data_IF_737754095662
#
_entry.id   IF_737754095662
#
_cell.length_a   1.000
_cell.length_b   1.000
_cell.length_c   1.000
_cell.angle_alpha   90.00
_cell.angle_beta   90.00
_cell.angle_gamma   90.00
#
_symmetry.space_group_name_H-M   'P 1'
#
loop_
_entity.id
_entity.type
_entity.pdbx_description
1 polymer ?
#
# COMPACT_ATOMS: atom_id res chain seq x y z
N UNK A 1 7.06 43.83 -75.13
CA UNK A 1 7.76 43.09 -75.03
C UNK A 1 7.79 42.68 -73.35
N UNK A 2 6.80 41.55 -73.18
CA UNK A 2 7.00 40.84 -72.04
C UNK A 2 6.71 41.53 -70.36
N UNK A 3 5.84 41.27 -69.63
CA UNK A 3 5.13 40.21 -69.01
C UNK A 3 4.12 40.89 -67.92
N UNK A 4 3.08 40.35 -68.38
CA UNK A 4 1.99 40.03 -67.19
C UNK A 4 2.10 39.47 -65.32
N UNK A 5 1.48 40.10 -65.20
CA UNK A 5 0.82 39.65 -63.80
C UNK A 5 -0.08 40.16 -63.20
N UNK A 6 -1.03 40.18 -63.15
CA UNK A 6 -2.99 40.17 -62.11
C UNK A 6 -2.97 40.90 -60.83
N UNK A 7 -2.93 42.27 -60.41
CA UNK A 7 -3.50 42.62 -59.36
C UNK A 7 -4.90 41.70 -58.98
N UNK A 8 -5.18 41.77 -57.81
CA UNK A 8 -6.37 41.04 -57.21
C UNK A 8 -7.63 41.91 -57.42
N UNK A 9 -9.15 40.92 -57.19
CA UNK A 9 -10.29 41.58 -56.32
C UNK A 9 -10.47 40.47 -56.04
N UNK A 10 -11.27 40.91 -54.29
CA UNK A 10 -11.36 40.62 -53.31
C UNK A 10 -13.23 40.01 -53.85
N UNK A 11 -13.71 38.93 -52.77
CA UNK A 11 -15.51 38.72 -53.18
C UNK A 11 -15.38 38.32 -51.81
N UNK A 12 -16.02 38.85 -50.62
CA UNK A 12 -16.32 38.39 -49.23
C UNK A 12 -17.70 37.63 -49.06
N UNK A 13 -17.30 36.17 -48.99
CA UNK A 13 -18.37 35.19 -48.49
C UNK A 13 -18.23 35.08 -46.65
N UNK A 14 -19.20 35.50 -46.29
CA UNK A 14 -19.24 35.49 -44.75
C UNK A 14 -20.12 33.80 -44.43
N UNK A 15 -19.65 32.97 -43.93
CA UNK A 15 -19.65 31.18 -43.48
C UNK A 15 -19.29 31.84 -41.94
N UNK A 16 -21.00 31.74 -41.60
CA UNK A 16 -21.37 31.73 -39.84
C UNK A 16 -20.61 30.78 -39.33
N UNK A 17 -20.32 30.77 -37.99
CA UNK A 17 -20.16 29.90 -36.72
C UNK A 17 -20.69 29.39 -36.19
N UNK A 18 -20.15 27.82 -36.16
CA UNK A 18 -20.96 26.86 -36.04
C UNK A 18 -20.36 25.98 -34.96
N UNK A 19 -19.85 26.81 -33.74
CA UNK A 19 -19.29 26.17 -32.27
C UNK A 19 -19.76 25.08 -32.18
N UNK A 20 -19.18 23.84 -32.12
CA UNK A 20 -19.74 22.61 -31.60
C UNK A 20 -19.16 21.14 -31.69
N UNK A 21 -17.84 21.69 -32.96
CA UNK A 21 -17.63 20.35 -33.65
C UNK A 21 -15.60 20.30 -33.08
N UNK A 22 -15.48 20.72 -31.79
CA UNK A 22 -13.99 20.78 -31.21
C UNK A 22 -13.62 20.51 -29.91
N UNK A 23 -14.41 19.80 -29.15
CA UNK A 23 -14.40 18.99 -27.69
C UNK A 23 -14.17 17.57 -28.18
N UNK A 24 -14.95 17.13 -29.35
CA UNK A 24 -14.56 15.57 -29.95
C UNK A 24 -13.23 15.70 -30.11
N UNK A 25 -13.15 16.51 -31.24
CA UNK A 25 -11.92 16.16 -31.67
C UNK A 25 -10.49 16.65 -30.70
N UNK A 26 -10.74 17.14 -29.55
CA UNK A 26 -9.44 17.66 -28.74
C UNK A 26 -9.44 16.23 -27.42
N UNK A 27 -10.67 15.50 -27.05
CA UNK A 27 -10.45 14.65 -26.14
C UNK A 27 -9.81 13.69 -27.15
N UNK A 28 -10.17 13.33 -28.36
CA UNK A 28 -9.18 12.09 -29.15
C UNK A 28 -7.98 12.17 -29.33
N UNK A 29 -7.70 13.67 -29.19
CA UNK A 29 -6.11 13.98 -29.27
C UNK A 29 -5.41 14.04 -28.26
N UNK A 30 -6.12 13.96 -27.06
CA UNK A 30 -5.64 13.57 -25.78
C UNK A 30 -5.14 12.02 -25.34
N UNK A 31 -6.07 11.26 -26.11
CA UNK A 31 -6.58 10.08 -25.62
C UNK A 31 -4.95 9.16 -26.18
N UNK A 32 -4.49 9.99 -27.77
CA UNK A 32 -3.50 9.51 -28.62
C UNK A 32 -2.43 10.02 -28.14
N UNK A 33 -1.98 11.14 -27.38
CA UNK A 33 -1.22 11.53 -26.49
C UNK A 33 -0.36 11.15 -25.43
N UNK A 34 -1.42 10.19 -24.57
CA UNK A 34 -1.47 8.76 -23.60
C UNK A 34 -0.74 7.77 -23.93
N UNK A 35 -1.19 7.01 -25.47
CA UNK A 35 -0.40 5.89 -26.12
C UNK A 35 0.97 5.92 -26.31
N UNK A 36 1.57 7.51 -26.90
CA UNK A 36 2.95 8.07 -27.26
C UNK A 36 4.00 7.85 -26.71
N UNK A 37 4.13 7.99 -25.04
CA UNK A 37 4.22 8.21 -23.48
C UNK A 37 5.17 6.85 -22.92
N UNK A 38 4.74 5.93 -23.50
CA UNK A 38 5.84 4.64 -23.18
C UNK A 38 6.40 4.05 -24.02
N UNK A 39 7.66 4.38 -24.10
CA UNK A 39 8.91 3.21 -24.14
C UNK A 39 10.29 4.39 -24.02
N UNK A 40 10.81 4.40 -22.82
CA UNK A 40 11.99 4.69 -22.44
C UNK A 40 12.28 4.42 -20.77
N UNK A 41 12.66 3.27 -20.23
CA UNK A 41 13.38 2.85 -18.86
C UNK A 41 13.93 1.38 -19.13
N UNK A 42 15.23 1.31 -19.53
CA UNK A 42 16.27 0.49 -19.48
C UNK A 42 16.01 -0.41 -19.05
N UNK A 43 16.05 -1.69 -19.35
CA UNK A 43 16.21 -3.26 -19.24
C UNK A 43 18.14 -3.35 -17.83
N UNK A 44 17.27 -3.45 -16.77
CA UNK A 44 18.09 -4.55 -15.69
C UNK A 44 17.37 -5.39 -15.32
N UNK A 45 17.97 -7.15 -15.34
CA UNK A 45 17.45 -8.00 -14.47
C UNK A 45 16.41 -8.16 -13.50
N UNK A 46 15.32 -8.09 -13.92
CA UNK A 46 14.15 -9.04 -13.46
C UNK A 46 13.98 -10.77 -14.27
N UNK A 47 14.14 -11.20 -13.00
CA UNK A 47 13.47 -12.82 -13.41
C UNK A 47 11.88 -12.74 -13.14
N UNK A 48 10.82 -12.17 -14.21
CA UNK A 48 10.04 -12.31 -13.68
C UNK A 48 9.23 -13.79 -14.24
N UNK A 49 8.34 -14.00 -13.13
CA UNK A 49 7.46 -15.65 -13.44
C UNK A 49 6.19 -14.99 -14.39
N UNK A 50 6.08 -15.90 -15.25
CA UNK A 50 5.39 -15.00 -16.46
C UNK A 50 3.95 -14.47 -16.19
N UNK A 51 3.30 -13.71 -16.55
CA UNK A 51 1.74 -13.44 -17.02
C UNK A 51 0.98 -12.95 -16.09
N UNK A 52 1.24 -11.63 -15.40
CA UNK A 52 0.76 -10.52 -15.25
C UNK A 52 0.70 -9.21 -15.95
N UNK A 53 -1.08 -9.68 -17.14
CA UNK A 53 -1.65 -8.82 -17.90
C UNK A 53 -0.96 -7.46 -16.87
N UNK A 54 -0.74 -5.98 -17.58
CA UNK A 54 0.07 -5.04 -17.48
C UNK A 54 -1.58 -4.15 -16.70
N UNK A 55 -1.53 -4.26 -15.53
CA UNK A 55 -3.11 -3.78 -15.23
C UNK A 55 -2.44 -2.36 -14.73
N UNK A 56 -3.54 -1.27 -14.84
CA UNK A 56 -2.82 0.09 -14.86
C UNK A 56 -3.60 0.38 -13.23
N UNK A 57 -2.59 0.51 -11.99
CA UNK A 57 -2.53 0.69 -10.87
C UNK A 57 -2.18 2.02 -10.25
N UNK A 58 -2.86 2.75 -11.29
CA UNK A 58 -3.69 3.94 -10.84
C UNK A 58 -4.10 4.11 -9.81
N UNK A 59 -3.68 4.97 -8.73
CA UNK A 59 -4.51 4.98 -7.18
C UNK A 59 -5.33 6.36 -7.30
N UNK A 60 -7.06 5.69 -7.27
CA UNK A 60 -7.90 6.73 -7.23
C UNK A 60 -8.41 6.81 -5.82
N UNK A 61 -8.49 7.93 -5.39
CA UNK A 61 -9.10 8.15 -4.38
C UNK A 61 -10.39 9.17 -4.28
N UNK A 62 -10.46 9.83 -5.24
CA UNK A 62 -12.17 10.70 -5.75
C UNK A 62 -11.76 10.74 -7.22
N UNK A 63 -13.12 10.76 -7.59
CA UNK A 63 -13.53 11.06 -9.16
C UNK A 63 -14.68 12.06 -8.98
N UNK A 64 -14.39 12.47 -10.51
CA UNK A 64 -16.10 13.23 -10.82
C UNK A 64 -17.31 11.95 -10.86
N UNK A 65 -18.51 12.83 -10.78
CA UNK A 65 -19.33 11.32 -10.81
C UNK A 65 -19.83 10.95 -12.35
N UNK A 66 -18.90 11.64 -13.47
CA UNK A 66 -18.83 10.89 -14.22
C UNK A 66 -17.95 9.53 -14.78
N UNK A 67 -17.03 9.64 -14.28
CA UNK A 67 -15.88 8.75 -14.67
C UNK A 67 -16.33 7.50 -13.12
N UNK A 68 -17.17 8.05 -12.62
CA UNK A 68 -17.41 7.07 -11.11
C UNK A 68 -18.50 6.02 -11.85
N UNK A 69 -19.46 7.29 -12.78
CA UNK A 69 -20.43 6.19 -13.54
C UNK A 69 -19.68 5.50 -14.49
N UNK A 70 -18.97 6.08 -15.58
CA UNK A 70 -18.31 5.02 -16.68
C UNK A 70 -17.59 3.64 -15.76
N UNK A 71 -16.74 3.56 -14.45
CA UNK A 71 -16.05 2.88 -14.28
C UNK A 71 -17.30 1.97 -13.42
N UNK A 72 -18.35 2.57 -12.79
CA UNK A 72 -19.17 1.66 -12.15
C UNK A 72 -20.23 0.91 -13.47
N UNK A 73 -20.30 1.33 -14.74
CA UNK A 73 -20.67 1.21 -15.85
C UNK A 73 -19.64 -0.63 -16.72
N UNK A 74 -19.06 -0.01 -16.26
CA UNK A 74 -16.99 -1.07 -17.09
C UNK A 74 -17.24 -2.26 -15.77
N UNK A 75 -17.31 -1.95 -14.59
CA UNK A 75 -17.37 -3.23 -13.69
C UNK A 75 -18.27 -4.05 -13.64
N UNK A 76 -20.04 -3.59 -14.43
CA UNK A 76 -20.90 -4.18 -14.11
C UNK A 76 -21.10 -5.06 -15.47
N UNK A 77 -20.22 -4.47 -16.05
CA UNK A 77 -20.15 -5.73 -17.77
C UNK A 77 -21.48 -5.24 -18.52
N UNK A 78 -22.61 -4.44 -18.27
CA UNK A 78 -23.76 -3.86 -18.67
C UNK A 78 -22.88 -3.13 -19.91
N UNK A 79 -23.09 -3.23 -21.16
CA UNK A 79 -22.98 -2.12 -22.37
C UNK A 79 -23.86 -1.44 -21.95
N UNK A 80 -23.45 -0.01 -21.58
CA UNK A 80 -24.31 1.31 -21.94
C UNK A 80 -24.89 1.05 -22.77
N UNK A 81 -26.32 0.56 -22.99
CA UNK A 81 -26.88 1.09 -23.80
C UNK A 81 -27.15 3.24 -23.59
N UNK A 82 -26.37 3.88 -24.20
CA UNK A 82 -26.89 5.41 -24.31
C UNK A 82 -27.84 5.14 -25.49
N UNK A 83 -29.26 5.36 -24.27
CA UNK A 83 -30.50 5.77 -24.81
C UNK A 83 -30.00 7.36 -25.26
N UNK A 84 -29.87 7.44 -26.58
CA UNK A 84 -29.74 8.98 -27.18
C UNK A 84 -31.03 9.08 -27.12
N UNK A 85 -31.68 9.98 -26.38
CA UNK A 85 -33.47 10.68 -26.79
C UNK A 85 -34.63 9.74 -26.01
N UNK A 86 -34.39 9.54 -24.82
CA UNK A 86 -34.95 8.95 -23.64
C UNK A 86 -35.28 10.29 -23.06
N UNK A 87 -35.64 11.51 -23.13
CA UNK A 87 -35.67 12.17 -21.64
C UNK A 87 -36.37 11.02 -20.34
N UNK A 88 -36.12 10.51 -19.68
CA UNK A 88 -36.36 10.00 -18.30
C UNK A 88 -37.13 11.14 -17.82
N UNK A 89 -38.76 11.67 -18.12
CA UNK A 89 -39.53 12.45 -17.51
C UNK A 89 -39.58 11.68 -16.02
N UNK A 90 -38.72 10.81 -14.98
CA UNK A 90 -39.06 11.10 -13.52
C UNK A 90 -39.88 12.23 -12.99
N UNK A 91 -41.01 12.19 -13.09
CA UNK A 91 -41.89 12.91 -12.01
C UNK A 91 -41.22 12.19 -10.85
N UNK A 92 -40.49 12.75 -10.02
CA UNK A 92 -40.34 12.76 -8.59
C UNK A 92 -40.18 13.95 -8.25
N UNK A 93 -41.25 14.07 -7.13
CA UNK A 93 -41.34 15.32 -6.17
C UNK A 93 -40.52 16.02 -5.53
N UNK A 94 -40.42 17.67 -5.95
CA UNK A 94 -39.29 18.20 -5.66
C UNK A 94 -38.91 17.90 -4.13
N UNK A 95 -37.86 16.90 -3.77
CA UNK A 95 -37.46 16.62 -2.84
C UNK A 95 -36.31 17.69 -2.57
N UNK A 96 -36.96 18.75 -1.75
CA UNK A 96 -35.55 19.48 -1.12
C UNK A 96 -34.45 19.42 -1.49
N UNK A 97 -33.22 19.68 -1.91
CA UNK A 97 -32.39 19.46 -2.44
C UNK A 97 -31.33 18.85 -0.83
N UNK A 98 -31.40 18.55 -0.50
CA UNK A 98 -30.54 17.87 1.06
C UNK A 98 -29.47 18.59 1.19
N UNK A 99 -28.56 19.22 0.59
CA UNK A 99 -27.53 19.88 0.61
C UNK A 99 -27.73 21.94 1.40
N UNK A 100 -28.95 22.10 1.25
CA UNK A 100 -29.63 23.08 2.10
C UNK A 100 -29.80 22.82 3.32
N UNK A 101 -30.27 21.57 4.15
CA UNK A 101 -30.60 21.08 5.32
C UNK A 101 -28.67 21.53 6.03
N UNK A 102 -27.83 20.64 5.46
CA UNK A 102 -26.82 20.39 5.67
C UNK A 102 -26.28 21.55 6.16
N UNK A 103 -26.20 22.97 5.40
CA UNK A 103 -25.59 24.45 5.74
C UNK A 103 -26.22 24.67 6.96
N UNK A 104 -27.87 24.72 7.44
CA UNK A 104 -28.22 24.72 8.36
C UNK A 104 -27.73 24.35 9.69
N UNK A 105 -27.68 23.32 9.96
CA UNK A 105 -27.35 22.17 10.49
C UNK A 105 -25.86 22.60 11.27
N UNK A 106 -24.97 22.69 10.55
CA UNK A 106 -23.23 23.10 10.72
C UNK A 106 -23.23 24.37 11.59
N UNK A 107 -24.23 25.24 11.47
CA UNK A 107 -24.20 27.07 12.00
C UNK A 107 -24.50 26.33 13.58
N UNK A 108 -25.46 25.83 13.65
CA UNK A 108 -26.35 25.83 15.04
C UNK A 108 -25.51 24.84 15.96
N UNK A 109 -24.03 23.92 15.77
CA UNK A 109 -23.57 22.71 16.67
C UNK A 109 -22.54 23.09 16.66
N UNK A 110 -21.65 24.52 16.23
CA UNK A 110 -20.26 24.22 16.62
C UNK A 110 -19.67 23.14 15.47
N UNK A 111 -18.21 23.49 14.94
CA UNK A 111 -17.62 22.36 14.31
C UNK A 111 -18.23 20.67 15.07
N UNK A 112 -18.82 20.28 14.51
CA UNK A 112 -18.70 18.48 14.44
C UNK A 112 -17.75 17.92 13.68
N UNK A 113 -17.00 17.19 14.56
CA UNK A 113 -15.43 16.79 14.18
C UNK A 113 -16.12 15.55 13.18
N UNK A 114 -16.61 14.80 12.23
CA UNK A 114 -16.55 13.80 11.69
C UNK A 114 -16.15 12.92 12.25
N UNK A 115 -17.48 11.89 12.70
CA UNK A 115 -16.98 10.26 13.06
C UNK A 115 -16.59 9.42 11.95
N UNK A 116 -15.52 8.84 12.09
CA UNK A 116 -15.01 8.07 10.69
C UNK A 116 -15.35 6.66 11.63
N UNK A 117 -16.04 5.90 10.67
CA UNK A 117 -16.47 4.66 10.80
C UNK A 117 -15.54 3.67 10.26
N UNK A 118 -15.44 2.23 10.96
CA UNK A 118 -14.05 1.64 10.26
C UNK A 118 -15.13 0.81 9.38
N UNK A 119 -13.98 0.79 8.09
CA UNK A 119 -14.81 0.43 6.09
C UNK A 119 -14.29 -1.03 6.58
N UNK A 120 -15.00 -1.81 5.98
CA UNK A 120 -14.65 -3.14 5.96
C UNK A 120 -14.20 -3.25 4.76
N UNK A 121 -12.91 -3.67 4.63
CA UNK A 121 -12.55 -4.58 3.46
C UNK A 121 -13.23 -5.18 2.44
N UNK A 122 -12.86 -5.21 0.96
CA UNK A 122 -13.76 -5.98 0.43
C UNK A 122 -13.29 -7.63 0.10
N UNK A 123 -13.95 -8.35 0.75
CA UNK A 123 -13.52 -9.73 0.75
C UNK A 123 -13.51 -10.12 -0.49
N UNK A 124 -11.90 -11.38 -0.74
CA UNK A 124 -11.93 -11.89 -2.29
C UNK A 124 -13.74 -13.19 -2.17
N UNK A 125 -13.77 -13.26 -3.32
CA UNK A 125 -14.56 -13.97 -3.14
C UNK A 125 -14.66 -15.44 -3.49
N UNK A 126 -15.19 -16.42 -3.08
CA UNK A 126 -14.98 -17.68 -3.66
C UNK A 126 -14.59 -18.21 -4.92
N UNK A 127 -13.59 -18.86 -5.17
CA UNK A 127 -13.11 -19.43 -6.18
C UNK A 127 -12.91 -21.03 -6.65
N UNK A 128 -13.02 -21.92 -7.37
CA UNK A 128 -13.11 -23.00 -7.58
C UNK A 128 -12.31 -23.08 -8.82
N UNK A 129 -11.33 -24.73 -8.92
CA UNK A 129 -10.84 -24.60 -10.00
C UNK A 129 -11.20 -25.18 -10.97
N UNK A 130 -13.46 -25.24 -11.26
CA UNK A 130 -13.31 -25.64 -12.42
C UNK A 130 -14.34 -23.88 -13.01
N UNK A 131 -13.80 -23.31 -12.20
CA UNK A 131 -14.36 -21.66 -12.96
C UNK A 131 -13.63 -20.85 -14.05
N UNK A 132 -14.30 -20.56 -14.69
CA UNK A 132 -13.50 -19.73 -16.30
C UNK A 132 -12.86 -18.82 -15.52
N UNK A 133 -11.54 -18.25 -16.44
CA UNK A 133 -10.86 -16.73 -16.00
C UNK A 133 -11.79 -15.62 -15.95
N UNK A 134 -13.44 -15.86 -16.89
CA UNK A 134 -14.45 -14.24 -17.41
C UNK A 134 -14.93 -14.74 -16.47
N UNK A 135 -15.88 -16.02 -15.49
CA UNK A 135 -16.56 -15.70 -14.39
C UNK A 135 -16.17 -15.30 -13.29
N UNK A 136 -14.59 -15.47 -12.64
CA UNK A 136 -13.78 -15.57 -11.86
C UNK A 136 -13.92 -13.70 -11.95
N UNK A 137 -13.56 -13.43 -13.05
CA UNK A 137 -13.16 -12.10 -13.22
C UNK A 137 -14.88 -11.23 -12.52
N UNK A 138 -16.14 -11.78 -13.47
CA UNK A 138 -17.07 -11.17 -13.25
C UNK A 138 -18.16 -11.69 -11.82
N UNK A 139 -17.12 -12.42 -10.99
CA UNK A 139 -17.53 -12.35 -9.66
C UNK A 139 -16.77 -11.51 -8.86
N UNK A 140 -15.61 -11.00 -8.82
CA UNK A 140 -14.76 -10.39 -8.63
C UNK A 140 -15.49 -8.88 -8.68
N UNK A 141 -15.94 -8.52 -9.90
CA UNK A 141 -16.22 -7.47 -10.49
C UNK A 141 -17.81 -6.95 -9.75
N UNK A 142 -18.27 -8.42 -9.33
CA UNK A 142 -19.76 -7.92 -8.99
C UNK A 142 -19.57 -7.92 -7.12
N UNK A 143 -18.69 -8.55 -6.40
CA UNK A 143 -18.29 -8.36 -5.05
C UNK A 143 -17.41 -7.13 -4.52
N UNK A 144 -17.13 -6.40 -5.59
CA UNK A 144 -16.47 -5.22 -5.11
C UNK A 144 -17.37 -3.96 -5.81
N UNK A 145 -18.45 -4.27 -6.25
CA UNK A 145 -19.57 -3.58 -7.05
C UNK A 145 -20.35 -3.33 -5.09
N UNK A 146 -20.74 -4.76 -4.98
CA UNK A 146 -22.01 -4.64 -3.82
C UNK A 146 -21.16 -3.99 -2.40
N UNK A 147 -19.65 -4.45 -2.34
CA UNK A 147 -19.24 -3.60 -1.45
C UNK A 147 -18.81 -2.08 -1.67
N UNK A 148 -18.68 -1.71 -2.89
CA UNK A 148 -19.28 0.06 -3.13
C UNK A 148 -20.39 0.17 -2.83
N UNK A 149 -21.22 -0.21 -3.40
CA UNK A 149 -22.92 -0.23 -2.57
C UNK A 149 -23.05 0.04 -1.36
N UNK A 150 -22.36 -0.80 -0.15
CA UNK A 150 -22.35 -0.85 0.97
C UNK A 150 -22.21 0.41 1.57
N UNK A 151 -20.60 0.86 1.05
CA UNK A 151 -20.20 2.00 1.36
C UNK A 151 -20.85 3.51 1.60
N UNK A 152 -21.73 3.28 0.07
CA UNK A 152 -22.20 4.11 -0.56
C UNK A 152 -23.59 4.23 0.78
N UNK A 153 -24.09 3.58 1.03
CA UNK A 153 -25.48 3.42 2.09
C UNK A 153 -24.90 3.66 3.58
N UNK A 154 -23.65 3.20 3.96
CA UNK A 154 -23.42 3.89 5.53
C UNK A 154 -23.02 5.87 5.28
N UNK A 155 -22.46 6.12 4.04
CA UNK A 155 -22.70 7.62 3.72
C UNK A 155 -23.68 8.36 4.36
N UNK A 156 -24.68 7.92 3.04
CA UNK A 156 -26.13 8.20 3.10
C UNK A 156 -26.79 8.54 4.40
N UNK A 157 -26.85 7.34 4.86
CA UNK A 157 -27.71 7.06 6.49
C UNK A 157 -27.23 7.74 7.79
N UNK A 158 -25.76 8.49 7.59
CA UNK A 158 -25.15 9.33 8.27
C UNK A 158 -24.60 10.45 7.81
N UNK A 159 -25.52 11.83 8.58
CA UNK A 159 -24.93 13.14 7.96
C UNK A 159 -23.54 13.59 9.17
N UNK A 160 -22.95 12.93 10.06
CA UNK A 160 -21.74 12.89 10.82
C UNK A 160 -20.79 11.72 9.98
N UNK A 161 -21.25 11.13 9.36
CA UNK A 161 -19.49 10.12 9.05
C UNK A 161 -19.46 10.35 7.74
N UNK A 162 -17.91 11.23 8.40
CA UNK A 162 -17.14 10.41 6.76
C UNK A 162 -16.47 9.55 7.01
N UNK A 163 -16.70 8.85 5.62
CA UNK A 163 -16.12 7.51 5.10
C UNK A 163 -14.57 7.99 4.97
N UNK A 164 -13.80 7.17 5.82
CA UNK A 164 -12.17 7.18 5.51
C UNK A 164 -11.80 7.31 3.93
N UNK A 165 -11.00 7.98 3.02
CA UNK A 165 -10.80 7.91 2.03
C UNK A 165 -10.13 6.65 1.68
N UNK A 166 -11.24 5.84 0.66
CA UNK A 166 -10.62 4.86 0.42
C UNK A 166 -10.33 4.27 -1.22
N UNK A 167 -9.47 3.39 -1.99
CA UNK A 167 -9.19 2.96 -3.17
C UNK A 167 -10.13 2.40 -3.65
N UNK A 168 -10.81 3.46 -5.37
CA UNK A 168 -11.75 2.89 -5.76
C UNK A 168 -11.39 2.03 -7.42
N UNK A 169 -10.09 1.42 -7.23
CA UNK A 169 -9.41 1.02 -8.29
C UNK A 169 -9.11 -0.75 -8.10
N UNK A 170 -10.22 -1.33 -7.99
CA UNK A 170 -10.26 -2.63 -7.81
C UNK A 170 -8.62 -3.81 -8.35
N UNK A 171 -7.92 -2.81 -9.23
CA UNK A 171 -6.99 -3.34 -9.71
C UNK A 171 -6.10 -3.60 -8.42
N UNK A 172 -6.15 -2.91 -7.42
CA UNK A 172 -5.01 -2.37 -6.43
C UNK A 172 -5.90 -3.36 -5.07
N UNK A 173 -6.91 -3.86 -5.11
CA UNK A 173 -7.63 -4.92 -4.05
C UNK A 173 -7.52 -6.08 -4.90
N UNK A 174 -7.01 -6.00 -6.07
CA UNK A 174 -6.56 -7.77 -6.79
C UNK A 174 -5.49 -8.11 -6.20
N UNK A 175 -4.11 -6.67 -6.23
CA UNK A 175 -2.70 -6.71 -5.45
C UNK A 175 -2.88 -7.51 -3.78
N UNK A 176 -4.05 -6.86 -3.01
CA UNK A 176 -4.25 -7.11 -1.39
C UNK A 176 -4.78 -8.72 -1.74
N UNK A 177 -5.88 -9.04 -2.27
CA UNK A 177 -6.21 -10.20 -2.41
C UNK A 177 -5.01 -11.24 -3.05
N UNK A 178 -4.06 -11.03 -3.80
CA UNK A 178 -3.62 -12.07 -4.18
C UNK A 178 -2.50 -11.71 -2.99
N UNK A 179 -1.72 -11.14 -2.41
CA UNK A 179 -0.76 -11.27 -1.24
C UNK A 179 -1.73 -11.99 -0.22
N UNK A 180 -2.60 -11.77 0.38
CA UNK A 180 -3.37 -12.40 1.41
C UNK A 180 -3.43 -14.16 1.00
N UNK A 181 -3.79 -14.78 -0.70
CA UNK A 181 -4.00 -15.45 -0.44
C UNK A 181 -2.55 -16.56 -0.64
N UNK A 182 -1.82 -15.85 -1.15
CA UNK A 182 -0.20 -16.62 -0.84
C UNK A 182 0.61 -16.63 0.06
N UNK A 183 0.01 -16.09 1.47
CA UNK A 183 1.14 -16.07 2.29
C UNK A 183 1.02 -16.43 3.52
N UNK A 184 1.05 -16.84 4.11
CA UNK A 184 1.04 -17.65 5.37
C UNK A 184 1.56 -16.48 7.10
N UNK A 185 1.64 -15.77 6.81
CA UNK A 185 1.55 -14.68 7.37
C UNK A 185 1.59 -13.41 6.84
N UNK A 186 0.84 -12.32 7.81
CA UNK A 186 0.73 -11.02 6.90
C UNK A 186 0.83 -10.14 8.05
N UNK A 187 2.12 -9.79 7.85
CA UNK A 187 2.44 -7.85 8.35
C UNK A 187 1.67 -7.12 7.65
N UNK A 188 1.01 -6.42 8.54
CA UNK A 188 0.82 -5.06 8.20
C UNK A 188 1.45 -4.37 8.85
N UNK A 189 2.51 -3.41 8.23
CA UNK A 189 3.20 -2.15 8.70
C UNK A 189 2.63 -0.98 8.49
N UNK A 190 2.31 -0.27 9.99
CA UNK A 190 1.97 0.70 10.51
C UNK A 190 3.07 2.01 10.85
N UNK A 191 2.55 3.21 10.79
CA UNK A 191 3.89 4.71 11.08
C UNK A 191 3.25 4.69 13.09
N UNK A 192 4.61 4.52 13.48
CA UNK A 192 4.36 4.45 15.01
C UNK A 192 4.11 5.75 15.37
N UNK A 193 4.14 6.40 14.89
CA UNK A 193 3.50 8.17 15.23
C UNK A 193 1.90 8.23 15.68
N UNK A 194 1.13 7.43 14.97
CA UNK A 194 -0.32 7.37 14.63
C UNK A 194 -0.84 5.87 14.56
N UNK A 195 -0.27 5.15 15.40
CA UNK A 195 -0.81 3.28 14.92
C UNK A 195 -2.44 2.97 14.54
N UNK A 196 -2.95 3.94 15.78
CA UNK A 196 -4.73 3.99 15.53
C UNK A 196 -5.06 4.42 14.10
N UNK A 197 -4.50 4.87 13.33
CA UNK A 197 -4.98 5.74 12.06
C UNK A 197 -4.52 4.98 10.96
N UNK A 198 -3.45 4.29 11.51
CA UNK A 198 -2.95 3.17 10.15
C UNK A 198 -2.88 1.68 10.36
N UNK A 199 -3.58 1.47 11.66
CA UNK A 199 -3.68 -0.13 11.82
C UNK A 199 -5.01 0.06 11.74
N UNK A 200 -5.39 -1.34 11.07
CA UNK A 200 -7.13 -1.84 10.22
C UNK A 200 -7.63 -3.23 10.73
N UNK A 201 -8.28 -3.18 11.43
CA UNK A 201 -8.36 -3.74 12.39
C UNK A 201 -9.38 -5.34 11.95
N UNK A 202 -10.20 -4.51 10.58
CA UNK A 202 -11.02 -5.43 9.94
C UNK A 202 -10.08 -6.24 8.76
N UNK A 203 -8.52 -5.68 8.54
CA UNK A 203 -7.73 -6.77 7.37
C UNK A 203 -7.65 -8.14 8.63
N UNK A 204 -6.81 -7.06 10.02
CA UNK A 204 -7.01 -8.51 11.03
C UNK A 204 -8.11 -9.80 10.92
N UNK A 205 -9.44 -9.42 10.88
CA UNK A 205 -10.30 -9.85 11.04
C UNK A 205 -10.70 -10.55 10.13
N UNK A 206 -10.13 -10.39 8.82
CA UNK A 206 -9.87 -10.44 7.25
C UNK A 206 -9.32 -11.52 7.05
N UNK A 207 -8.26 -11.85 8.04
CA UNK A 207 -6.67 -12.96 7.70
C UNK A 207 -7.77 -14.14 8.79
N UNK A 208 -8.34 -13.97 10.06
CA UNK A 208 -8.79 -14.60 11.00
C UNK A 208 -10.01 -15.41 10.59
N UNK A 209 -10.34 -14.93 9.56
CA UNK A 209 -11.56 -15.39 8.87
C UNK A 209 -11.43 -16.20 7.68
N UNK A 210 -10.14 -16.37 7.18
CA UNK A 210 -9.31 -16.87 6.35
C UNK A 210 -8.96 -18.68 7.12
N UNK A 211 -8.58 -19.32 6.34
CA UNK A 211 -7.70 -20.65 6.98
C UNK A 211 -6.93 -20.64 7.72
N UNK A 212 -7.05 -21.31 8.84
CA UNK A 212 -6.76 -21.17 10.40
C UNK A 212 -4.98 -21.51 10.04
N UNK A 213 -4.25 -21.84 8.64
CA UNK A 213 -2.89 -21.50 8.89
C UNK A 213 -2.58 -20.42 8.40
N UNK A 214 -3.62 -19.14 8.65
CA UNK A 214 -3.11 -17.77 8.30
C UNK A 214 -2.97 -17.07 9.42
N UNK A 215 -1.29 -16.56 9.71
CA UNK A 215 -1.53 -15.57 10.98
C UNK A 215 -1.24 -14.14 10.26
N UNK A 216 -1.17 -13.18 11.45
CA UNK A 216 -1.60 -11.56 11.59
C UNK A 216 -0.27 -11.17 12.42
N UNK A 217 0.35 -10.46 12.15
CA UNK A 217 1.18 -9.94 12.49
C UNK A 217 1.26 -8.51 12.64
N UNK A 218 1.53 -7.35 13.68
CA UNK A 218 1.59 -5.90 13.21
C UNK A 218 3.06 -5.44 13.33
N UNK A 219 3.39 -4.76 12.51
CA UNK A 219 4.78 -3.92 12.53
C UNK A 219 4.66 -2.43 12.58
N UNK A 220 5.01 -2.22 14.02
CA UNK A 220 5.44 -0.59 14.31
C UNK A 220 6.36 -0.14 14.17
N UNK A 221 7.00 0.14 12.46
CA UNK A 221 8.00 0.79 11.78
C UNK A 221 7.72 2.15 12.21
N UNK A 222 8.67 3.11 12.14
CA UNK A 222 9.48 4.42 13.31
C UNK A 222 8.77 4.55 14.29
N UNK A 223 9.74 3.32 15.32
CA UNK A 223 9.31 3.59 16.52
C UNK A 223 10.52 4.04 17.16
N UNK A 224 11.53 4.89 16.56
CA UNK A 224 12.41 5.81 17.56
C UNK A 224 11.91 7.26 17.29
N UNK A 225 10.47 7.60 16.86
CA UNK A 225 10.25 8.45 16.76
C UNK A 225 9.25 8.73 18.06
N UNK A 226 9.28 7.88 19.29
CA UNK A 226 8.63 7.39 20.36
C UNK A 226 9.21 7.65 21.32
N UNK A 227 8.79 8.11 22.43
CA UNK A 227 9.43 7.50 23.97
C UNK A 227 8.95 6.45 24.37
N UNK A 228 10.47 6.20 25.79
CA UNK A 228 9.67 4.74 26.30
C UNK A 228 7.96 4.58 26.90
N UNK A 229 7.32 6.09 27.07
CA UNK A 229 6.19 6.17 27.86
C UNK A 229 5.28 5.52 26.79
N UNK A 230 4.97 6.30 25.53
CA UNK A 230 4.53 5.91 24.19
C UNK A 230 4.70 4.64 23.73
N UNK A 231 5.99 4.18 23.95
CA UNK A 231 6.26 2.72 23.72
C UNK A 231 5.08 1.71 24.32
N UNK A 232 5.09 2.24 26.27
CA UNK A 232 4.36 1.20 26.72
C UNK A 232 2.78 1.74 26.52
N UNK A 233 2.87 2.63 26.00
CA UNK A 233 1.20 3.03 25.92
C UNK A 233 0.64 2.33 24.47
N UNK A 234 1.19 2.03 23.65
CA UNK A 234 0.82 1.71 22.43
C UNK A 234 0.87 0.13 22.80
N UNK A 235 2.18 -0.18 23.75
CA UNK A 235 1.98 -1.86 24.06
C UNK A 235 0.64 -2.61 24.73
N UNK A 236 0.34 -1.27 25.52
CA UNK A 236 -0.68 -1.47 26.47
C UNK A 236 -2.07 -1.88 25.77
N UNK A 237 -2.25 -0.82 24.92
CA UNK A 237 -3.56 -0.59 24.04
C UNK A 237 -3.44 -1.71 23.22
N UNK A 238 -2.50 -2.35 21.94
CA UNK A 238 -2.31 -3.34 21.31
C UNK A 238 -2.51 -4.81 21.67
N UNK A 239 -2.08 -4.96 23.61
CA UNK A 239 -2.40 -6.29 24.28
C UNK A 239 -3.63 -6.02 25.01
N UNK A 240 -4.64 -5.13 24.99
CA UNK A 240 -5.62 -4.94 25.54
C UNK A 240 -6.65 -5.68 24.55
N UNK A 241 -6.40 -5.65 23.21
CA UNK A 241 -6.78 -6.36 22.02
C UNK A 241 -6.63 -7.25 21.60
N UNK A 242 -5.30 -7.97 21.76
CA UNK A 242 -5.26 -9.13 21.93
C UNK A 242 -4.23 -9.12 20.37
N UNK A 243 -3.54 -7.94 19.93
CA UNK A 243 -3.25 -8.23 18.46
C UNK A 243 -1.64 -8.21 18.93
N UNK A 244 -0.83 -9.27 18.28
CA UNK A 244 0.78 -9.41 18.28
C UNK A 244 1.52 -8.42 17.31
N UNK A 245 2.21 -7.50 18.32
CA UNK A 245 2.93 -6.97 17.58
C UNK A 245 4.36 -6.67 17.68
N UNK A 246 5.28 -5.82 17.04
CA UNK A 246 6.35 -5.58 16.89
C UNK A 246 6.59 -4.17 17.20
N UNK A 247 7.89 -3.36 17.53
CA UNK A 247 8.31 -2.08 17.32
C UNK A 247 9.66 -2.29 16.58
N UNK A 248 9.86 -1.49 15.42
CA UNK A 248 10.93 -2.09 14.17
C UNK A 248 11.38 -0.25 13.73
N UNK A 249 12.22 0.38 13.89
CA UNK A 249 13.04 1.59 12.98
C UNK A 249 13.58 0.77 12.02
N UNK A 250 13.18 0.81 10.63
CA UNK A 250 14.42 0.95 9.36
C UNK A 250 15.14 2.23 9.07
N UNK A 251 14.73 3.01 9.98
CA UNK A 251 15.56 4.57 9.61
C UNK A 251 17.15 4.08 10.39
N UNK A 252 16.88 3.79 11.75
CA UNK A 252 18.01 3.40 12.84
C UNK A 252 18.85 2.25 12.22
N UNK A 253 18.31 1.13 12.05
CA UNK A 253 18.83 -0.30 11.63
C UNK A 253 19.95 -0.12 9.60
N UNK A 254 19.12 1.43 8.85
CA UNK A 254 19.80 1.42 7.81
C UNK A 254 20.54 2.14 8.02
N UNK A 255 20.83 3.08 9.16
CA UNK A 255 21.73 3.67 9.67
C UNK A 255 23.19 3.04 10.20
N UNK A 256 22.70 2.09 11.08
CA UNK A 256 23.48 1.48 11.56
C UNK A 256 24.00 0.48 10.80
N UNK A 257 23.60 0.07 9.42
CA UNK A 257 23.74 -0.81 8.34
C UNK A 257 25.25 -0.19 8.11
N UNK A 258 24.77 1.34 7.22
CA UNK A 258 25.84 1.85 6.64
C UNK A 258 27.19 2.46 7.51
N UNK A 259 27.12 2.49 8.61
CA UNK A 259 28.37 3.20 9.71
C UNK A 259 28.75 1.92 9.76
N UNK A 260 28.46 0.73 9.84
CA UNK A 260 29.26 -0.79 10.10
C UNK A 260 30.05 -1.00 8.70
N UNK A 261 29.47 -0.55 7.33
CA UNK A 261 29.74 -1.06 6.17
C UNK A 261 31.19 0.15 6.17
N UNK A 262 30.67 1.44 6.47
CA UNK A 262 32.06 2.36 6.32
C UNK A 262 33.41 2.23 7.71
N UNK A 263 32.66 1.73 8.97
CA UNK A 263 33.89 0.98 10.01
C UNK A 263 34.73 0.24 9.11
N UNK A 264 34.00 -0.89 8.29
CA UNK A 264 34.75 -2.24 7.71
C UNK A 264 35.68 -1.32 6.56
N UNK A 265 35.20 -0.51 5.76
CA UNK A 265 36.03 -0.45 4.55
C UNK A 265 37.26 0.45 5.32
N UNK A 266 37.04 1.48 6.44
CA UNK A 266 38.11 1.98 7.18
C UNK A 266 39.04 1.08 7.89
N UNK A 267 38.86 -0.75 8.17
CA UNK A 267 39.67 -1.35 8.66
C UNK A 267 40.39 -2.17 7.54
N UNK A 268 40.12 -1.88 6.02
CA UNK A 268 40.88 -2.51 4.97
C UNK A 268 41.56 -1.66 4.72
N UNK A 269 42.11 -0.38 5.35
CA UNK A 269 43.04 0.61 5.09
C UNK A 269 44.22 0.32 5.33
N UNK A 270 45.14 0.39 4.59
CA UNK A 270 46.63 0.00 4.87
C UNK A 270 47.02 0.76 6.00
N UNK A 271 47.64 0.25 7.26
CA UNK A 271 48.34 0.86 8.41
C UNK A 271 49.34 1.48 8.15
N UNK A 272 49.21 2.67 7.73
CA UNK A 272 50.94 3.34 8.06
C UNK A 272 50.64 4.60 9.17
N UNK A 273 51.48 4.69 9.82
CA UNK A 273 51.92 4.97 10.81
C UNK A 273 51.31 6.16 11.67
N UNK A 274 50.71 7.06 10.57
CA UNK A 274 49.96 8.15 10.90
C UNK A 274 48.23 7.85 11.32
N UNK A 275 47.86 6.52 10.93
CA UNK A 275 46.46 5.64 11.31
C UNK A 275 46.22 5.60 12.86
N UNK A 276 47.52 5.12 13.94
CA UNK A 276 47.46 4.78 14.65
C UNK A 276 47.06 5.46 16.04
N UNK A 277 46.95 7.10 15.91
CA UNK A 277 46.29 7.97 16.67
C UNK A 277 44.62 8.04 16.10
N UNK A 278 44.17 7.91 15.21
CA UNK A 278 43.13 8.20 14.90
C UNK A 278 42.49 7.10 15.12
N UNK A 279 42.76 5.46 14.82
CA UNK A 279 42.61 4.64 15.72
C UNK A 279 42.24 4.32 17.06
N UNK A 280 42.67 5.16 18.00
CA UNK A 280 42.52 5.58 19.67
C UNK A 280 41.01 5.76 19.59
N UNK A 281 40.88 6.97 18.91
CA UNK A 281 39.59 7.23 19.16
C UNK A 281 37.99 6.48 18.72
N UNK A 282 38.56 5.72 17.46
CA UNK A 282 37.84 4.70 16.79
C UNK A 282 37.82 3.22 18.09
N UNK A 283 38.99 2.90 18.63
CA UNK A 283 38.68 2.10 19.92
C UNK A 283 37.92 2.44 20.79
N UNK A 284 38.16 3.75 21.37
CA UNK A 284 37.08 4.17 22.45
C UNK A 284 35.96 3.74 21.83
N UNK A 285 35.41 4.43 20.45
CA UNK A 285 34.40 3.75 20.21
C UNK A 285 33.40 2.44 19.89
N UNK A 286 34.78 1.49 20.22
CA UNK A 286 34.63 0.08 19.56
C UNK A 286 34.43 -0.40 21.14
N UNK A 287 34.51 -0.33 21.95
CA UNK A 287 34.37 -0.34 23.59
C UNK A 287 32.71 -0.11 23.92
N UNK A 288 32.02 0.77 23.15
CA UNK A 288 30.47 0.73 23.38
C UNK A 288 30.18 0.22 22.66
N UNK A 289 30.41 -0.93 21.57
CA UNK A 289 30.01 -1.81 20.76
C UNK A 289 30.48 -3.33 21.57
N UNK A 290 31.12 -3.82 22.07
CA UNK A 290 31.31 -4.87 23.28
C UNK A 290 29.96 -5.19 23.96
N UNK A 291 28.68 -4.07 24.37
CA UNK A 291 27.37 -4.54 25.19
C UNK A 291 26.75 -5.33 23.69
N UNK A 292 26.83 -5.32 22.73
CA UNK A 292 25.85 -5.76 21.81
C UNK A 292 26.06 -7.20 22.07
N UNK A 293 27.13 -8.28 21.86
CA UNK A 293 27.26 -9.67 22.31
C UNK A 293 26.42 -9.89 23.75
N UNK A 294 25.42 -9.25 24.45
CA UNK A 294 25.00 -9.80 25.59
C UNK A 294 23.00 -9.29 25.30
N UNK A 295 23.21 -8.96 24.29
CA UNK A 295 21.30 -8.76 23.98
C UNK A 295 21.21 -9.88 22.74
N UNK A 296 22.01 -10.39 22.21
CA UNK A 296 21.45 -11.77 21.16
C UNK A 296 21.62 -12.80 21.82
N UNK A 297 22.09 -12.87 23.31
CA UNK A 297 21.45 -13.92 24.93
C UNK A 297 20.24 -13.39 25.30
N UNK A 298 19.72 -12.67 25.07
CA UNK A 298 18.06 -12.28 26.00
C UNK A 298 17.59 -12.64 24.96
N UNK A 299 17.41 -12.85 23.31
CA UNK A 299 16.71 -13.41 22.18
C UNK A 299 16.21 -14.66 22.62
N UNK A 300 17.62 -15.52 22.84
CA UNK A 300 18.15 -16.98 23.03
C UNK A 300 17.74 -17.18 24.31
N UNK A 301 17.64 -16.95 25.31
CA UNK A 301 16.86 -16.89 26.41
C UNK A 301 14.89 -17.00 26.68
N UNK A 302 15.01 -16.15 25.80
CA UNK A 302 12.97 -16.21 24.78
C UNK A 302 12.96 -17.32 24.24
N UNK A 303 14.25 -17.74 23.44
CA UNK A 303 13.68 -19.17 22.60
C UNK A 303 13.76 -20.11 23.14
N UNK A 304 14.88 -20.65 24.70
CA UNK A 304 14.96 -21.35 25.64
C UNK A 304 13.50 -21.82 26.07
N UNK A 305 12.55 -20.19 26.66
CA UNK A 305 11.47 -20.86 27.28
C UNK A 305 10.22 -21.83 26.34
N UNK A 306 10.77 -21.20 24.98
CA UNK A 306 9.27 -22.24 24.32
C UNK A 306 8.18 -21.43 23.73
N UNK A 307 7.57 -20.03 24.74
CA UNK A 307 6.99 -19.42 24.62
C UNK A 307 7.31 -18.01 24.07
N UNK A 308 6.66 -17.73 23.18
CA UNK A 308 7.06 -16.60 22.00
C UNK A 308 5.75 -15.58 22.10
N UNK A 309 6.01 -14.61 24.01
CA UNK A 309 4.75 -13.58 23.93
C UNK A 309 5.05 -11.69 23.33
N UNK A 310 4.81 -11.49 22.31
CA UNK A 310 4.89 -10.40 21.76
C UNK A 310 3.68 -9.21 22.08
N UNK A 311 3.35 -9.95 23.27
CA UNK A 311 2.18 -8.84 23.92
C UNK A 311 2.43 -8.19 24.98
N UNK A 312 3.59 -8.24 25.39
CA UNK A 312 4.30 -7.49 26.36
C UNK A 312 6.03 -7.15 26.30
N UNK A 313 5.95 -6.20 25.17
CA UNK A 313 7.47 -6.50 24.48
C UNK A 313 7.29 -5.12 23.78
N UNK A 314 8.17 -4.37 24.61
CA UNK A 314 8.44 -2.69 24.61
C UNK A 314 9.77 -3.03 23.85
N UNK A 315 10.52 -3.72 23.49
CA UNK A 315 11.90 -3.67 22.61
C UNK A 315 12.02 -3.10 21.16
N UNK A 316 12.50 -2.15 20.59
CA UNK A 316 12.60 -1.69 19.62
C UNK A 316 13.94 -3.10 18.56
N UNK A 317 13.79 -3.44 18.21
CA UNK A 317 14.51 -4.65 17.24
C UNK A 317 15.17 -4.27 16.85
N UNK A 318 16.43 -4.52 16.54
CA UNK A 318 17.37 -4.64 15.54
C UNK A 318 16.93 -5.15 14.50
N UNK A 319 17.65 -5.61 12.85
CA UNK A 319 17.35 -6.14 12.01
C UNK A 319 17.79 -7.53 12.24
N UNK A 320 18.68 -8.24 12.76
CA UNK A 320 19.00 -9.60 13.21
C UNK A 320 17.48 -9.90 13.90
N UNK A 321 17.77 -9.86 15.18
CA UNK A 321 16.46 -10.09 16.02
C UNK A 321 15.37 -9.85 15.14
N UNK A 322 14.94 -8.77 14.80
CA UNK A 322 13.15 -8.87 13.99
C UNK A 322 13.51 -10.65 13.44
N UNK A 323 14.43 -10.80 12.74
CA UNK A 323 14.49 -11.94 11.36
C UNK A 323 14.77 -13.23 12.09
N UNK A 324 15.16 -13.21 13.90
CA UNK A 324 15.17 -14.19 14.88
C UNK A 324 13.19 -14.31 15.04
N UNK A 325 12.86 -13.26 15.50
CA UNK A 325 11.67 -13.36 15.98
C UNK A 325 10.05 -13.94 15.05
N UNK A 326 10.93 -13.44 13.37
CA UNK A 326 9.83 -13.65 12.22
C UNK A 326 9.93 -15.46 11.82
N UNK A 327 10.97 -15.64 12.28
CA UNK A 327 11.10 -17.30 11.99
C UNK A 327 11.03 -18.30 13.27
N UNK A 328 11.12 -17.64 14.45
CA UNK A 328 10.58 -18.46 15.44
C UNK A 328 8.97 -18.65 15.26
N UNK A 329 8.07 -17.35 15.09
CA UNK A 329 6.66 -17.03 15.08
C UNK A 329 6.37 -17.83 13.94
N UNK A 330 7.20 -18.22 12.64
CA UNK A 330 6.67 -19.00 11.59
C UNK A 330 7.01 -20.38 12.25
N UNK A 331 8.27 -20.99 12.82
CA UNK A 331 8.21 -22.52 13.28
C UNK A 331 6.81 -22.63 14.76
N UNK A 332 6.39 -21.45 15.13
CA UNK A 332 5.35 -21.78 16.66
C UNK A 332 4.13 -21.98 15.47
N UNK A 333 3.82 -21.23 14.94
CA UNK A 333 2.70 -20.67 14.24
C UNK A 333 2.40 -21.59 12.65
N UNK A 334 3.44 -21.85 11.93
CA UNK A 334 2.85 -22.07 10.70
C UNK A 334 3.65 -23.52 10.63
N UNK A 335 2.78 -24.67 10.32
CA UNK A 335 3.27 -26.07 10.30
C UNK A 335 4.61 -26.57 9.06
N UNK A 336 4.10 -26.04 7.69
CA UNK A 336 4.99 -26.56 6.86
C UNK A 336 5.34 -25.61 5.31
N UNK A 337 6.03 -25.42 4.78
CA UNK A 337 6.34 -24.19 4.40
C UNK A 337 5.14 -24.30 2.71
N UNK A 338 4.02 -23.59 2.59
CA UNK A 338 3.18 -23.43 1.60
C UNK A 338 3.72 -22.53 0.15
N UNK A 339 4.83 -22.50 0.04
CA UNK A 339 5.38 -21.74 -1.32
C UNK A 339 5.93 -22.90 -1.91
N UNK A 340 5.35 -22.41 -3.15
CA UNK A 340 5.83 -23.46 -4.37
C UNK A 340 7.49 -23.94 -4.27
N UNK A 341 7.95 -22.95 -4.00
CA UNK A 341 9.91 -23.09 -3.81
C UNK A 341 10.16 -23.68 -2.16
N UNK A 342 9.23 -24.13 -1.68
CA UNK A 342 9.45 -25.05 -0.55
C UNK A 342 10.10 -24.25 0.71
N UNK A 343 9.31 -22.20 0.21
CA UNK A 343 9.80 -21.53 1.84
C UNK A 343 8.30 -20.84 1.99
N UNK A 344 8.87 -20.79 3.39
CA UNK A 344 7.31 -19.86 3.73
C UNK A 344 7.21 -18.49 3.23
N UNK A 345 5.94 -18.43 3.11
CA UNK A 345 4.88 -16.87 2.07
C UNK A 345 4.72 -15.94 3.26
N UNK A 346 5.90 -14.83 3.49
CA UNK A 346 4.78 -13.63 4.16
C UNK A 346 4.80 -12.61 3.02
N UNK A 347 3.52 -11.55 3.59
CA UNK A 347 2.88 -11.04 2.84
C UNK A 347 3.40 -9.23 3.56
N UNK A 348 3.75 -8.47 3.03
CA UNK A 348 3.54 -7.58 3.69
C UNK A 348 2.66 -6.19 2.92
N UNK A 349 1.99 -5.58 3.84
CA UNK A 349 1.18 -4.58 3.80
C UNK A 349 1.12 -3.41 4.87
N UNK A 350 0.49 -2.69 4.24
CA UNK A 350 0.66 -1.10 4.62
C UNK A 350 0.45 0.17 4.07
N UNK A 351 -0.15 1.27 4.39
CA UNK A 351 -0.61 2.42 3.82
C UNK A 351 0.48 2.93 3.10
N UNK A 352 0.78 3.72 2.03
CA UNK A 352 1.96 4.72 1.57
C UNK A 352 2.60 5.54 2.47
N UNK A 353 3.73 5.89 2.13
CA UNK A 353 5.04 6.30 2.92
C UNK A 353 4.95 5.96 4.40
N UNK A 354 4.27 4.61 5.56
CA UNK A 354 4.39 4.31 6.29
C UNK A 354 5.91 3.28 6.95
N UNK A 355 6.63 3.25 5.08
CA UNK A 355 8.34 2.59 5.32
C UNK A 355 8.28 1.07 4.64
N UNK A 356 7.28 0.66 4.18
CA UNK A 356 7.69 -0.94 3.94
C UNK A 356 8.56 -1.15 3.01
N UNK A 357 8.88 -0.31 1.98
CA UNK A 357 10.01 -0.68 0.84
C UNK A 357 11.48 -0.30 2.22
N UNK A 358 11.31 0.72 2.97
CA UNK A 358 12.74 0.87 4.02
C UNK A 358 12.84 -0.81 4.36
N UNK A 359 11.39 -0.98 5.22
CA UNK A 359 12.10 -1.80 5.81
C UNK A 359 12.31 -3.52 4.90
N UNK A 360 11.78 -3.52 3.54
CA UNK A 360 11.88 -4.53 3.08
C UNK A 360 13.83 -4.46 2.75
N UNK A 361 14.06 -3.53 2.11
CA UNK A 361 15.40 -3.19 2.29
C UNK A 361 16.78 -3.33 3.37
N UNK A 362 15.74 -3.01 4.37
CA UNK A 362 16.59 -3.16 5.70
C UNK A 362 16.56 -4.89 5.76
N UNK A 363 15.65 -6.01 5.52
CA UNK A 363 15.74 -6.55 5.85
C UNK A 363 16.51 -7.59 4.72
N UNK A 364 16.62 -7.14 4.14
CA UNK A 364 17.07 -7.68 2.53
C UNK A 364 18.61 -7.59 2.74
N UNK A 365 19.12 -6.50 3.33
CA UNK A 365 20.42 -5.94 3.56
C UNK A 365 20.95 -4.99 2.59
N UNK A 366 20.52 -4.88 1.52
CA UNK A 366 20.66 -4.43 0.51
C UNK A 366 19.55 -3.47 -0.43
N UNK A 367 20.23 -2.65 -1.19
CA UNK A 367 18.43 -1.95 -1.94
C UNK A 367 18.11 -2.94 -3.26
N UNK A 368 16.57 -3.70 -2.37
CA UNK A 368 15.86 -4.25 -3.50
C UNK A 368 15.12 -3.34 -4.58
N UNK A 369 14.26 -2.87 -3.31
CA UNK A 369 13.01 -2.12 -3.76
C UNK A 369 13.14 -0.34 -4.27
N UNK A 370 12.63 0.28 -4.45
CA UNK A 370 12.86 2.21 -4.67
C UNK A 370 12.15 2.44 -3.81
N UNK A 371 12.06 3.60 -2.48
CA UNK A 371 12.25 3.98 -1.84
C UNK A 371 11.82 5.76 -2.14
N UNK A 372 11.00 5.99 -2.12
CA UNK A 372 10.47 7.59 -2.53
C UNK A 372 9.64 7.88 -1.44
N UNK A 373 9.34 9.40 -1.08
CA UNK A 373 8.72 10.25 -0.19
C UNK A 373 7.15 10.37 -0.89
N UNK A 374 7.38 10.30 -1.97
CA UNK A 374 5.73 10.80 -3.06
C UNK A 374 5.56 9.04 -2.88
N UNK A 375 4.03 8.91 -2.29
CA UNK A 375 2.94 7.71 -2.34
C UNK A 375 2.64 6.97 -4.03
N UNK A 376 2.54 5.43 -3.63
CA UNK A 376 2.83 4.98 -5.06
C UNK A 376 3.60 4.75 -5.99
N UNK A 377 5.18 4.62 -5.28
CA UNK A 377 6.48 4.49 -5.36
C UNK A 377 6.49 2.81 -6.19
N UNK A 378 6.11 2.02 -4.98
CA UNK A 378 5.85 0.36 -4.93
C UNK A 378 4.32 0.33 -5.73
N UNK A 379 4.57 0.08 -6.98
CA UNK A 379 3.07 0.04 -7.86
C UNK A 379 2.58 -1.70 -7.75
N UNK A 380 3.69 -2.36 -8.07
CA UNK A 380 3.28 -3.50 -8.72
C UNK A 380 3.98 -5.16 -7.34
N UNK A 381 3.07 -5.98 -7.48
CA UNK A 381 3.72 -7.18 -6.56
C UNK A 381 5.00 -7.57 -6.75
N UNK A 382 6.03 -7.91 -5.81
CA UNK A 382 6.60 -8.17 -6.10
C UNK A 382 7.41 -9.38 -4.95
N UNK A 383 7.82 -10.18 -5.71
CA UNK A 383 8.44 -12.07 -4.62
C UNK A 383 9.71 -11.36 -4.09
N UNK A 384 10.30 -11.38 -3.09
CA UNK A 384 11.27 -10.94 -2.50
C UNK A 384 11.82 -11.88 -1.85
N UNK A 385 12.98 -13.17 -2.21
CA UNK A 385 13.53 -13.94 -1.36
C UNK A 385 14.28 -13.59 -0.57
N UNK A 386 14.62 -13.95 0.53
CA UNK A 386 15.47 -14.12 2.03
C UNK A 386 15.82 -14.66 2.66
N UNK A 387 16.76 -15.19 2.53
CA UNK A 387 17.89 -16.65 2.77
C UNK A 387 17.32 -17.51 2.02
N UNK A 388 17.31 -18.98 2.71
CA UNK A 388 16.75 -20.48 2.32
C UNK A 388 15.23 -19.84 2.31
N UNK A 389 14.92 -19.34 3.53
CA UNK A 389 13.77 -20.16 4.06
C UNK A 389 12.56 -19.39 3.75
N UNK A 390 12.67 -17.75 3.97
CA UNK A 390 12.06 -16.63 3.53
C UNK A 390 11.52 -16.09 2.11
N UNK A 391 10.19 -15.86 1.71
CA UNK A 391 9.73 -15.35 0.24
C UNK A 391 8.81 -14.46 0.73
N UNK A 392 9.23 -13.20 0.95
CA UNK A 392 8.25 -12.11 0.97
C UNK A 392 7.60 -11.51 0.07
N UNK A 393 6.46 -11.18 0.11
CA UNK A 393 5.30 -11.06 -1.31
C UNK A 393 4.44 -9.37 -1.14
#
# INVERSE_FOLDING_TARGET
>A
IYTTHKMGKHNKKKKSKGTNASLGKSLINNLKKKTDKKNYVSDLHRFEDRKFERTDLTSILEQDSLNEFADLVSLSQKKAQVLRGKEISEETESSKNPNLAVFEHVIDKGIIRPKYAPLKLPRKPAWNKNMTKAELITNENKAFLEWRRDVAFMEEGNVNLAMTPFEKNLAVWKQLWSVVERCQILIQIVDARNPYFYYSADLERYIKELDGNKHYLLLLNKSDYLDEAQIQHWNDYFKEKGVEHIFFSAMAEKTRMERQEQQNKAKDLPKTGVANEMLGDIREAIQEDEEETKELEKVDEILEKGELSLLDDTTIYSREELMRLIRVFMKQRCDKPEGKDGRHNIGMIGYPNVGKSSVINVLCGSKKVGVASRPGKTKHFQTIYLGSDICLC
#
